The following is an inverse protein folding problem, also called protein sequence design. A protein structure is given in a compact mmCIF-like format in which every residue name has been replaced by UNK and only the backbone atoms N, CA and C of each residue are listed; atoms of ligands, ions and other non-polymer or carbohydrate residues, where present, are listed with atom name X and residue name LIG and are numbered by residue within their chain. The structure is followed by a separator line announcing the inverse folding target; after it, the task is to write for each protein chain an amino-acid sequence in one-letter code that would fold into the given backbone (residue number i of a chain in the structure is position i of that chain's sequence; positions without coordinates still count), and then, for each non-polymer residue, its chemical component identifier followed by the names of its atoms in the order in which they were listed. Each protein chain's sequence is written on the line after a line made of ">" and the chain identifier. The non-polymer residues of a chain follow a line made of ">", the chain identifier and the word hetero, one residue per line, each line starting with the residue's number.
data_IF_953000461795
#
_entry.id   IF_953000461795
#
_cell.length_a   1.000
_cell.length_b   1.000
_cell.length_c   1.000
_cell.angle_alpha   90.00
_cell.angle_beta   90.00
_cell.angle_gamma   90.00
#
_symmetry.space_group_name_H-M   'P 1'
#
loop_
_entity.id
_entity.type
_entity.pdbx_description
1 polymer ?
#
# COMPACT_ATOMS: atom_id res chain seq x y z
N UNK A 1 13.58 0.74 3.14
CA UNK A 1 12.79 2.05 3.02
C UNK A 1 13.33 3.17 3.74
N UNK A 2 13.85 4.11 4.05
CA UNK A 2 13.92 5.60 5.06
C UNK A 2 12.95 6.26 5.33
N UNK A 3 11.78 6.21 5.88
CA UNK A 3 11.20 7.27 6.28
C UNK A 3 11.56 8.46 6.95
N UNK A 4 12.26 9.32 6.42
CA UNK A 4 12.63 10.36 6.74
C UNK A 4 11.59 11.74 7.27
N UNK A 5 11.93 12.59 8.29
CA UNK A 5 11.17 13.56 9.14
C UNK A 5 11.33 14.17 7.90
N UNK A 6 11.73 14.46 6.92
CA UNK A 6 11.01 15.00 5.56
C UNK A 6 9.52 14.96 5.12
N UNK A 7 9.09 13.51 4.80
CA UNK A 7 7.72 13.51 4.86
C UNK A 7 6.64 13.99 5.64
N UNK A 8 7.37 14.32 6.69
CA UNK A 8 6.08 15.14 7.94
C UNK A 8 6.09 16.43 7.43
N UNK A 9 4.41 16.83 7.59
CA UNK A 9 4.06 18.12 7.46
C UNK A 9 4.47 19.36 8.72
N UNK A 10 5.84 19.83 8.12
CA UNK A 10 6.68 20.58 8.93
C UNK A 10 6.29 22.03 9.46
N UNK A 11 4.86 22.62 9.23
CA UNK A 11 4.65 23.51 8.95
C UNK A 11 3.77 23.87 10.38
N UNK A 12 3.74 22.61 11.24
CA UNK A 12 3.31 22.79 12.88
C UNK A 12 3.97 21.99 13.45
N UNK A 13 4.73 22.06 14.52
CA UNK A 13 5.67 21.36 15.40
C UNK A 13 4.70 20.44 16.35
N UNK A 14 3.59 20.41 16.51
CA UNK A 14 3.07 19.00 17.01
C UNK A 14 2.77 17.66 16.21
N UNK A 15 2.35 18.57 14.75
CA UNK A 15 2.78 16.68 13.69
C UNK A 15 3.98 16.49 13.67
N UNK A 16 5.19 16.48 13.90
CA UNK A 16 6.85 15.99 13.68
C UNK A 16 5.94 14.51 14.98
N UNK A 17 5.15 14.32 16.40
CA UNK A 17 4.98 13.20 16.84
C UNK A 17 3.74 12.79 16.27
N UNK A 18 3.33 13.13 15.04
CA UNK A 18 2.02 12.26 14.83
C UNK A 18 2.25 11.39 13.71
N UNK A 19 1.33 10.50 14.07
CA UNK A 19 1.21 8.80 12.70
C UNK A 19 0.50 9.71 11.84
N UNK A 20 1.63 9.07 10.79
CA UNK A 20 1.14 9.86 9.24
C UNK A 20 0.69 8.28 8.42
N UNK A 21 -0.50 8.58 8.08
CA UNK A 21 -1.91 7.54 7.51
C UNK A 21 -1.68 7.89 5.86
N UNK A 22 -1.28 6.80 4.65
CA UNK A 22 -1.63 6.85 3.89
C UNK A 22 -2.32 5.59 3.58
N UNK A 23 -3.58 5.63 2.37
CA UNK A 23 -4.58 4.70 1.92
C UNK A 23 -4.52 5.21 0.49
N UNK A 24 -4.46 4.09 -0.31
CA UNK A 24 -5.20 3.91 -1.73
C UNK A 24 -5.92 2.95 -2.03
N UNK A 25 -7.04 3.67 -2.53
CA UNK A 25 -7.97 2.40 -3.24
C UNK A 25 -7.91 1.92 -4.64
N UNK A 26 -7.53 1.05 -5.38
CA UNK A 26 -7.01 0.66 -6.70
C UNK A 26 -7.86 -0.11 -7.17
N UNK A 27 -7.59 -0.53 -8.89
CA UNK A 27 -8.10 -2.32 -9.37
C UNK A 27 -6.95 -2.58 -10.62
N UNK A 28 -7.21 -3.77 -10.23
CA UNK A 28 -6.11 -4.64 -10.66
C UNK A 28 -6.79 -5.89 -10.53
N UNK A 29 -6.78 -6.56 -12.39
CA UNK A 29 -7.65 -7.72 -12.75
C UNK A 29 -8.76 -7.53 -12.25
N UNK A 30 -9.42 -6.16 -12.70
CA UNK A 30 -10.92 -6.42 -12.53
C UNK A 30 -11.44 -6.60 -10.75
N UNK A 31 -10.68 -6.34 -9.97
CA UNK A 31 -10.91 -6.59 -8.28
C UNK A 31 -9.64 -5.24 -8.08
N UNK A 32 -11.24 -4.67 -6.86
CA UNK A 32 -11.05 -3.41 -6.34
C UNK A 32 -10.12 -3.60 -4.89
N UNK A 33 -9.32 -3.00 -4.50
CA UNK A 33 -7.66 -3.21 -3.49
C UNK A 33 -8.32 -2.15 -2.51
N UNK A 34 -7.95 -2.35 -1.48
CA UNK A 34 -7.64 -1.19 -0.69
C UNK A 34 -5.92 -1.44 0.02
N UNK A 35 -5.17 -0.60 0.05
CA UNK A 35 -3.88 -0.83 1.02
C UNK A 35 -4.29 0.56 1.68
N UNK A 36 -3.32 0.05 2.60
CA UNK A 36 -3.08 1.90 3.76
C UNK A 36 -2.01 0.83 5.09
N UNK A 37 -0.89 2.38 4.71
CA UNK A 37 -0.21 1.92 5.83
C UNK A 37 -0.25 3.34 6.50
N UNK A 38 0.39 3.27 7.89
CA UNK A 38 0.85 4.16 9.01
C UNK A 38 1.97 4.30 9.76
N UNK A 39 2.33 5.40 9.52
CA UNK A 39 3.95 4.93 9.85
C UNK A 39 4.47 6.47 11.03
N UNK A 40 5.37 6.29 11.40
CA UNK A 40 6.08 7.54 12.41
C UNK A 40 7.73 7.78 12.15
N UNK A 41 8.39 8.20 13.20
CA UNK A 41 9.88 8.83 12.93
C UNK A 41 10.39 7.21 13.29
N UNK A 42 9.71 6.29 13.59
CA UNK A 42 10.15 4.83 14.34
C UNK A 42 10.05 3.65 13.53
N UNK A 43 9.33 4.08 12.15
CA UNK A 43 8.82 3.64 11.48
C UNK A 43 7.37 2.88 11.32
N UNK A 44 7.23 1.99 10.69
CA UNK A 44 5.75 1.20 10.02
C UNK A 44 5.09 0.69 10.81
N UNK A 45 4.21 1.69 11.61
CA UNK A 45 3.12 0.69 12.97
C UNK A 45 1.75 0.38 12.38
N UNK A 46 1.36 0.22 11.24
CA UNK A 46 0.33 -0.41 10.78
C UNK A 46 0.25 -0.42 9.12
N UNK A 47 -0.12 -1.80 8.74
CA UNK A 47 -0.18 -1.94 7.32
C UNK A 47 -1.42 -3.09 7.40
N UNK A 48 -2.07 -2.87 5.88
CA UNK A 48 -3.40 -3.35 5.82
C UNK A 48 -3.76 -4.04 4.71
N UNK A 49 -3.90 -4.80 3.97
CA UNK A 49 -4.37 -4.77 3.01
C UNK A 49 -5.78 -5.74 2.56
N UNK A 50 -6.80 -5.08 1.49
CA UNK A 50 -8.09 -6.35 1.54
C UNK A 50 -8.47 -5.78 -0.04
N UNK A 51 -9.43 -6.84 -0.37
CA UNK A 51 -10.31 -6.87 -1.67
C UNK A 51 -11.32 -6.34 -0.71
N UNK A 52 -12.25 -5.35 -1.97
CA UNK A 52 -13.39 -4.91 -2.00
C UNK A 52 -14.46 -5.46 -2.73
N UNK A 53 -15.56 -6.51 -2.00
CA UNK A 53 -16.33 -7.08 -2.69
C UNK A 53 -17.57 -6.14 -2.42
N UNK A 54 -18.41 -6.85 -3.68
CA UNK A 54 -19.79 -6.50 -3.78
C UNK A 54 -20.71 -5.94 -2.46
N UNK A 55 -20.42 -6.73 -1.31
CA UNK A 55 -21.13 -6.69 -0.41
C UNK A 55 -20.45 -6.98 1.04
N UNK A 56 -19.48 -7.44 0.91
CA UNK A 56 -17.93 -7.52 2.11
C UNK A 56 -17.00 -7.27 1.59
N UNK A 57 -16.17 -6.69 2.45
CA UNK A 57 -14.81 -6.56 2.33
C UNK A 57 -14.11 -8.13 2.54
N UNK A 58 -12.96 -8.20 1.58
CA UNK A 58 -12.04 -9.69 1.72
C UNK A 58 -10.91 -9.26 2.56
N UNK A 59 -10.23 -9.01 3.66
CA UNK A 59 -9.34 -8.98 4.15
C UNK A 59 -8.27 -10.21 3.69
N UNK A 60 -7.32 -9.61 3.05
CA UNK A 60 -6.24 -10.32 3.05
C UNK A 60 -4.89 -10.66 4.17
N UNK A 61 -4.67 -9.69 4.74
CA UNK A 61 -3.21 -9.21 5.73
C UNK A 61 -3.41 -8.07 6.47
N UNK A 62 -3.48 -7.88 7.91
CA UNK A 62 -2.91 -6.51 8.58
C UNK A 62 -2.08 -6.98 9.44
N UNK A 63 -1.14 -5.54 9.71
CA UNK A 63 0.15 -5.53 10.39
C UNK A 63 0.08 -4.86 10.54
N UNK A 64 0.27 -5.17 12.41
CA UNK A 64 0.01 -3.71 13.56
C UNK A 64 1.44 -3.97 14.57
N UNK A 65 1.59 -2.47 15.25
CA UNK A 65 2.38 -2.81 16.05
C UNK A 65 2.11 -2.49 17.64
N UNK A 66 2.38 -3.60 18.52
CA UNK A 66 1.06 -3.68 19.55
C UNK A 66 2.44 -3.93 20.62
N UNK A 67 2.43 -3.08 22.14
CA UNK A 67 3.27 -3.27 23.29
C UNK A 67 4.94 -3.85 22.80
N UNK A 68 5.34 -3.07 21.93
CA UNK A 68 6.68 -3.48 21.55
C UNK A 68 6.52 -5.20 20.61
N UNK A 69 5.78 -5.04 20.39
CA UNK A 69 5.66 -6.47 19.54
C UNK A 69 5.10 -6.25 18.15
N UNK A 70 5.40 -7.08 17.27
CA UNK A 70 4.98 -7.03 15.81
C UNK A 70 3.88 -7.93 15.71
N UNK A 71 2.74 -7.76 15.11
CA UNK A 71 1.43 -8.78 15.36
C UNK A 71 1.39 -8.59 13.50
N UNK A 72 0.96 -9.84 13.34
CA UNK A 72 1.05 -10.14 11.44
C UNK A 72 -0.50 -11.14 11.74
N UNK A 73 -1.67 -10.87 11.10
CA UNK A 73 -2.86 -11.89 10.81
C UNK A 73 -3.08 -11.44 9.27
N UNK A 74 -2.86 -12.99 8.61
CA UNK A 74 -3.53 -13.21 7.44
C UNK A 74 -5.08 -13.69 8.12
N UNK A 75 -5.88 -13.56 6.46
CA UNK A 75 -7.44 -13.76 6.61
C UNK A 75 -7.51 -15.28 5.22
N UNK A 76 -7.17 -15.89 5.44
CA UNK A 76 -6.90 -17.01 4.13
C UNK A 76 -7.82 -17.97 5.10
N UNK A 77 -8.12 -18.13 6.12
CA UNK A 77 -8.94 -18.97 6.94
C UNK A 77 -7.80 -20.24 7.56
N UNK A 78 -6.73 -20.15 7.40
CA UNK A 78 -5.49 -21.50 7.79
C UNK A 78 -4.88 -20.99 9.54
N UNK A 79 -5.41 -19.81 10.34
CA UNK A 79 -4.96 -19.30 10.71
C UNK A 79 -5.16 -20.45 12.01
N UNK A 80 -5.64 -21.38 12.23
CA UNK A 80 -5.33 -22.64 13.41
C UNK A 80 -4.18 -23.70 13.02
N UNK A 81 -3.63 -23.52 11.87
CA UNK A 81 -3.12 -24.40 11.45
C UNK A 81 -1.92 -24.08 12.08
N UNK A 82 -1.06 -25.27 12.89
CA UNK A 82 0.34 -24.97 13.47
C UNK A 82 1.87 -24.70 12.65
N UNK A 83 1.28 -25.06 11.20
CA UNK A 83 2.79 -24.62 10.34
C UNK A 83 2.66 -22.99 10.09
N UNK A 84 0.86 -22.38 9.54
CA UNK A 84 0.38 -21.24 9.33
C UNK A 84 1.33 -20.18 10.37
N UNK A 85 0.82 -20.96 12.15
CA UNK A 85 1.14 -19.78 13.10
C UNK A 85 3.00 -19.98 13.44
N UNK A 86 3.76 -21.06 12.84
CA UNK A 86 4.93 -20.76 12.94
C UNK A 86 5.61 -19.77 11.71
N UNK A 87 4.58 -19.98 10.77
CA UNK A 87 4.92 -18.99 9.44
C UNK A 87 5.16 -17.54 10.29
N UNK A 88 4.21 -17.40 11.23
CA UNK A 88 3.46 -15.69 10.99
C UNK A 88 4.60 -15.20 12.15
N UNK A 89 5.13 -16.41 12.96
CA UNK A 89 6.07 -15.86 14.16
C UNK A 89 7.11 -15.66 13.51
N UNK A 90 7.95 -16.37 12.80
CA UNK A 90 8.92 -16.40 11.71
C UNK A 90 8.75 -15.07 10.61
N UNK A 91 8.09 -14.74 9.94
CA UNK A 91 7.85 -13.18 9.75
C UNK A 91 8.22 -12.30 10.57
N UNK A 92 7.08 -11.96 11.70
CA UNK A 92 6.57 -11.11 12.90
C UNK A 92 8.36 -11.20 13.51
N UNK A 93 9.05 -11.94 13.72
CA UNK A 93 10.58 -11.88 14.55
C UNK A 93 11.98 -11.99 13.66
N UNK A 94 11.53 -11.94 12.27
CA UNK A 94 12.98 -12.39 11.79
C UNK A 94 13.00 -11.87 10.40
N UNK A 95 11.63 -11.58 9.93
CA UNK A 95 11.96 -10.93 8.05
C UNK A 95 11.41 -9.85 8.19
N UNK A 96 10.25 -9.59 8.76
CA UNK A 96 9.57 -8.18 8.99
C UNK A 96 10.41 -7.27 10.20
N UNK A 97 11.20 -6.62 9.56
CA UNK A 97 11.41 -4.98 10.36
C UNK A 97 10.44 -3.63 10.21
N UNK A 98 10.91 -2.74 11.01
CA UNK A 98 9.78 -1.60 11.72
C UNK A 98 9.79 -0.71 10.25
N UNK A 99 11.17 -0.71 9.26
CA UNK A 99 11.32 -0.02 7.90
C UNK A 99 10.87 -0.81 6.74
N UNK A 100 10.38 -1.61 7.01
CA UNK A 100 9.93 -2.97 5.76
C UNK A 100 8.33 -2.67 5.62
N UNK A 101 8.74 -3.15 4.06
CA UNK A 101 6.30 -3.22 4.12
C UNK A 101 6.33 -5.04 4.03
N UNK A 102 4.88 -5.43 4.97
CA UNK A 102 4.98 -6.56 4.56
C UNK A 102 4.75 -7.27 2.93
N UNK A 103 4.32 -6.73 1.99
CA UNK A 103 3.84 -6.44 0.82
C UNK A 103 5.16 -6.83 0.50
N UNK A 104 5.79 -6.24 0.49
CA UNK A 104 7.22 -6.48 -0.25
C UNK A 104 8.08 -7.63 0.05
N UNK A 105 8.02 -7.64 1.30
CA UNK A 105 8.28 -9.33 1.71
C UNK A 105 7.87 -10.45 1.42
N UNK A 106 6.32 -10.35 1.53
CA UNK A 106 5.44 -11.34 0.56
C UNK A 106 5.93 -11.57 -0.65
N UNK A 107 5.76 -10.62 -1.42
CA UNK A 107 6.57 -10.32 -3.08
C UNK A 107 8.09 -11.04 -3.23
N UNK A 108 8.89 -10.58 -2.60
CA UNK A 108 9.80 -11.29 -2.98
C UNK A 108 10.26 -12.58 -2.44
N UNK A 109 9.54 -13.05 -1.13
CA UNK A 109 10.31 -14.31 -0.93
C UNK A 109 8.81 -15.28 -1.21
N UNK A 110 7.34 -15.15 -1.06
CA UNK A 110 6.38 -15.49 -1.04
C UNK A 110 5.30 -15.75 -1.92
N UNK A 111 5.63 -15.53 -3.08
CA UNK A 111 4.70 -14.95 -3.87
C UNK A 111 4.16 -15.17 -4.89
N UNK A 112 4.24 -17.02 -4.66
CA UNK A 112 3.35 -18.08 -5.01
C UNK A 112 2.49 -18.40 -4.06
N UNK A 113 2.82 -17.79 -2.47
CA UNK A 113 1.46 -18.81 -1.69
C UNK A 113 0.62 -17.58 -1.25
N UNK A 114 0.76 -15.88 -1.87
CA UNK A 114 -0.03 -15.30 -1.82
C UNK A 114 -0.56 -14.09 -2.72
N UNK A 115 -1.15 -14.44 -4.28
CA UNK A 115 -1.34 -14.30 -5.06
C UNK A 115 -2.17 -12.98 -5.43
N UNK A 116 -3.00 -12.80 -4.30
CA UNK A 116 -3.62 -11.43 -3.90
C UNK A 116 -2.65 -10.25 -3.65
N UNK A 117 -1.69 -10.59 -2.76
CA UNK A 117 -0.66 -9.95 -2.53
C UNK A 117 0.30 -9.40 -3.86
N UNK A 118 0.45 -10.22 -4.95
CA UNK A 118 0.91 -10.30 -6.27
C UNK A 118 0.48 -9.28 -6.84
N UNK A 119 -1.25 -9.21 -6.86
CA UNK A 119 -1.95 -8.85 -8.08
C UNK A 119 -1.52 -6.63 -7.41
N UNK A 120 -1.56 -7.14 -6.00
CA UNK A 120 -1.86 -5.50 -5.35
C UNK A 120 -0.05 -4.84 -5.74
N UNK A 121 0.75 -5.69 -4.97
CA UNK A 121 2.32 -4.90 -5.25
C UNK A 121 2.55 -4.92 -6.95
N UNK A 122 1.64 -5.75 -7.83
CA UNK A 122 2.26 -5.57 -9.27
C UNK A 122 1.56 -4.34 -9.52
N UNK A 123 0.48 -3.91 -8.89
CA UNK A 123 0.02 -2.13 -9.34
C UNK A 123 0.78 -1.26 -8.71
N UNK A 124 1.29 -1.33 -8.02
CA UNK A 124 2.43 -0.21 -7.60
C UNK A 124 4.01 -0.03 -7.97
N UNK A 125 4.23 -1.12 -8.51
CA UNK A 125 5.27 -1.36 -9.09
C UNK A 125 5.13 -0.97 -10.76
N UNK A 126 4.16 -1.24 -11.68
CA UNK A 126 3.95 -1.17 -12.71
C UNK A 126 3.18 -0.40 -13.41
N UNK A 127 2.41 0.13 -12.52
CA UNK A 127 0.99 1.00 -13.01
C UNK A 127 1.09 2.46 -12.25
N UNK A 128 1.23 2.60 -11.01
CA UNK A 128 1.51 3.67 -10.23
C UNK A 128 2.51 4.68 -10.52
N UNK A 129 2.30 5.85 -10.95
CA UNK A 129 3.43 6.85 -11.43
C UNK A 129 3.19 8.10 -10.33
N UNK A 130 3.86 7.88 -9.64
CA UNK A 130 4.17 9.17 -8.65
C UNK A 130 4.87 10.40 -9.48
N UNK A 131 4.00 11.55 -9.23
CA UNK A 131 5.15 12.72 -9.71
C UNK A 131 5.20 13.94 -8.85
N UNK A 132 6.75 13.94 -8.66
CA UNK A 132 7.11 15.02 -7.75
C UNK A 132 6.71 16.43 -8.39
N UNK A 133 6.68 16.99 -7.14
CA UNK A 133 5.96 18.53 -7.23
C UNK A 133 6.49 19.42 -8.08
N UNK A 134 8.26 19.21 -8.39
CA UNK A 134 9.53 19.45 -9.28
C UNK A 134 9.34 19.08 -10.75
N UNK A 135 8.73 17.79 -10.83
CA UNK A 135 8.61 17.01 -12.30
C UNK A 135 7.77 17.56 -13.39
N UNK A 136 8.53 18.09 -14.13
CA UNK A 136 8.00 18.90 -15.70
C UNK A 136 6.85 18.14 -15.86
N UNK A 137 5.23 18.28 -16.48
CA UNK A 137 3.91 17.34 -16.50
C UNK A 137 4.33 17.24 -18.30
N UNK A 138 5.87 17.33 -18.64
CA UNK A 138 5.79 16.86 -19.97
C UNK A 138 5.55 15.06 -20.43
N UNK A 139 6.02 14.19 -19.45
CA UNK A 139 5.20 12.58 -19.38
C UNK A 139 3.62 12.57 -19.70
N UNK A 140 2.69 13.57 -18.81
CA UNK A 140 1.34 13.79 -19.08
C UNK A 140 0.63 14.08 -20.32
N UNK A 141 1.62 15.39 -20.84
CA UNK A 141 1.18 15.91 -22.05
C UNK A 141 1.51 14.88 -23.06
N UNK A 142 2.42 14.05 -23.17
CA UNK A 142 2.94 12.90 -24.36
C UNK A 142 1.97 11.87 -24.39
N UNK A 143 1.23 11.21 -22.88
CA UNK A 143 0.30 10.18 -22.64
C UNK A 143 -1.08 11.32 -23.01
N UNK A 144 -1.55 12.51 -23.18
CA UNK A 144 -2.45 12.94 -23.78
C UNK A 144 -2.82 13.09 -25.04
N UNK A 145 -1.35 13.19 -25.94
CA UNK A 145 -0.99 13.78 -27.10
C UNK A 145 -1.31 12.05 -27.89
N UNK A 146 -0.82 10.57 -27.22
CA UNK A 146 -1.03 9.79 -27.67
C UNK A 146 -2.28 8.88 -27.50
N UNK A 147 -2.97 9.25 -26.41
CA UNK A 147 -4.14 8.20 -26.20
C UNK A 147 -5.42 9.51 -25.70
N UNK A 148 -6.01 9.22 -27.15
CA UNK A 148 -7.27 9.88 -27.37
C UNK A 148 -8.39 9.86 -26.38
N UNK A 149 -8.52 8.67 -25.60
CA UNK A 149 -9.48 8.31 -25.01
C UNK A 149 -9.27 8.80 -23.62
N UNK A 150 -8.00 9.17 -23.31
CA UNK A 150 -7.56 9.72 -21.97
C UNK A 150 -7.80 11.16 -21.95
N UNK A 151 -7.55 11.87 -23.02
CA UNK A 151 -7.23 12.78 -23.37
C UNK A 151 -9.03 13.22 -23.15
N UNK A 152 -10.02 12.73 -24.12
CA UNK A 152 -11.56 12.81 -23.88
C UNK A 152 -11.86 12.98 -22.68
N UNK A 153 -11.43 12.10 -21.96
CA UNK A 153 -12.07 11.69 -20.31
C UNK A 153 -11.33 12.97 -19.81
N UNK A 154 -10.32 13.80 -19.88
CA UNK A 154 -9.44 14.71 -18.64
C UNK A 154 -10.63 15.90 -19.30
N UNK A 155 -10.74 15.98 -20.52
CA UNK A 155 -11.42 17.60 -21.25
C UNK A 155 -13.14 17.59 -20.41
N UNK A 156 -13.69 16.31 -20.77
CA UNK A 156 -14.53 15.92 -19.98
C UNK A 156 -15.22 16.16 -18.80
N UNK A 157 -13.76 16.24 -17.65
CA UNK A 157 -13.96 15.95 -16.39
C UNK A 157 -13.93 17.41 -16.18
N UNK A 158 -12.72 18.42 -16.55
CA UNK A 158 -12.54 19.76 -16.66
C UNK A 158 -13.68 20.18 -16.58
N UNK A 159 -14.59 19.88 -18.00
CA UNK A 159 -15.86 20.72 -18.51
C UNK A 159 -16.75 20.88 -17.57
N UNK A 160 -17.19 19.39 -16.53
CA UNK A 160 -17.34 19.42 -15.54
C UNK A 160 -17.45 20.44 -14.58
N UNK A 161 -16.26 20.81 -13.81
CA UNK A 161 -15.90 21.54 -12.67
C UNK A 161 -15.96 22.99 -13.39
N UNK A 162 -15.61 23.40 -14.37
CA UNK A 162 -16.09 24.73 -14.91
C UNK A 162 -17.67 25.14 -14.75
#
# INVERSE_FOLDING_TARGET
>A
MVFADELKCNLDSQNIQRLSSIGVEFIVNQKVFFYTISFDSSGVLYEYLSESGRHCEKRIFERYFEENKENILFYDGNSTDSRHQMFVEMLSEKFVGRNDLLICILQDKYSDDFPETRSAYSWFTKTLTILGADERIQPLAYVFDKDKEMFDYANNLIGKLS
#
